data_IF_297969344651
#
_entry.id   IF_297969344651
#
_cell.length_a   1.000
_cell.length_b   1.000
_cell.length_c   1.000
_cell.angle_alpha   90.00
_cell.angle_beta   90.00
_cell.angle_gamma   90.00
#
_symmetry.space_group_name_H-M   'P 1'
#
loop_
_entity.id
_entity.type
_entity.pdbx_description
1 polymer ?
#
# COMPACT_ATOMS: atom_id res chain seq x y z
N UNK A 1 0.77 -4.04 -12.20
CA UNK A 1 1.90 -4.20 -12.55
C UNK A 1 2.80 -5.75 -11.87
N UNK A 2 3.19 -6.41 -12.40
CA UNK A 2 3.35 -7.38 -11.74
C UNK A 2 5.03 -8.12 -12.45
N UNK A 3 6.19 -8.20 -11.69
CA UNK A 3 7.47 -8.18 -11.71
C UNK A 3 7.72 -9.69 -12.74
N UNK A 4 8.40 -8.99 -13.66
CA UNK A 4 9.07 -9.85 -14.51
C UNK A 4 9.77 -11.47 -14.01
N UNK A 5 10.27 -11.32 -12.62
CA UNK A 5 10.71 -12.01 -11.92
C UNK A 5 9.78 -13.05 -11.48
N UNK A 6 9.60 -14.26 -11.52
CA UNK A 6 8.46 -15.19 -10.45
C UNK A 6 8.68 -15.03 -9.25
N UNK A 7 7.31 -14.37 -8.66
CA UNK A 7 7.15 -14.08 -7.23
C UNK A 7 5.93 -14.70 -7.21
N UNK A 8 5.75 -15.49 -6.14
CA UNK A 8 4.26 -15.61 -6.09
C UNK A 8 3.52 -14.55 -5.64
N UNK A 9 4.06 -14.05 -4.62
CA UNK A 9 3.11 -13.35 -3.57
C UNK A 9 4.20 -12.58 -2.25
N UNK A 10 3.04 -12.15 -1.44
CA UNK A 10 3.57 -11.01 0.09
C UNK A 10 4.54 -12.30 0.56
N UNK A 11 4.16 -13.47 0.59
CA UNK A 11 4.71 -14.51 1.41
C UNK A 11 6.35 -15.36 0.74
N UNK A 12 6.50 -14.64 -0.64
CA UNK A 12 7.46 -15.21 -1.18
C UNK A 12 8.95 -15.17 -0.42
N UNK A 13 9.70 -16.25 -0.87
CA UNK A 13 11.13 -15.95 -0.15
C UNK A 13 11.99 -14.52 -0.07
N UNK A 14 11.37 -14.27 -1.91
CA UNK A 14 12.05 -13.16 -2.56
C UNK A 14 11.57 -11.66 -1.64
N UNK A 15 10.05 -11.31 -1.58
CA UNK A 15 9.75 -10.56 -0.96
C UNK A 15 10.52 -10.65 0.90
N UNK A 16 10.14 -11.58 1.18
CA UNK A 16 10.97 -11.75 2.71
C UNK A 16 12.45 -11.77 2.83
N UNK A 17 13.18 -12.02 1.81
CA UNK A 17 14.81 -11.55 1.80
C UNK A 17 15.22 -11.43 0.91
N UNK A 18 14.38 -10.72 -0.13
CA UNK A 18 15.37 -9.76 -0.74
C UNK A 18 15.05 -9.11 -1.96
N UNK A 19 15.64 -8.53 -2.70
CA UNK A 19 15.76 -6.88 -3.21
C UNK A 19 14.29 -6.37 -3.94
N UNK A 20 13.17 -6.47 -3.35
CA UNK A 20 12.33 -5.81 -4.34
C UNK A 20 12.15 -4.31 -4.14
N UNK A 21 12.99 -3.64 -3.77
CA UNK A 21 13.17 -2.21 -3.33
C UNK A 21 12.90 -1.41 -4.30
N UNK A 22 12.81 -1.79 -5.85
CA UNK A 22 11.93 -0.97 -7.08
C UNK A 22 11.05 -1.15 -7.04
N UNK A 23 10.48 -2.47 -6.45
CA UNK A 23 8.99 -2.91 -7.07
C UNK A 23 7.95 -1.44 -6.71
N UNK A 24 7.66 -1.44 -5.67
CA UNK A 24 6.60 0.00 -5.39
C UNK A 24 6.40 0.78 -6.28
N UNK A 25 8.22 1.87 -6.30
CA UNK A 25 8.72 2.70 -6.92
C UNK A 25 8.12 2.33 -8.80
N UNK A 26 8.61 1.23 -9.25
CA UNK A 26 8.25 0.74 -10.54
C UNK A 26 6.66 0.83 -10.80
N UNK A 27 5.88 0.40 -9.44
CA UNK A 27 4.62 0.86 -9.74
C UNK A 27 4.01 2.00 -9.56
N UNK A 28 4.67 2.84 -8.65
CA UNK A 28 4.06 4.22 -8.14
C UNK A 28 4.14 5.01 -9.54
N UNK A 29 5.47 5.18 -10.38
CA UNK A 29 5.50 5.61 -11.81
C UNK A 29 4.63 5.85 -12.87
N UNK A 30 3.82 4.74 -12.73
CA UNK A 30 3.17 3.97 -13.39
C UNK A 30 1.43 5.14 -13.71
N UNK A 31 1.46 5.69 -12.34
CA UNK A 31 0.41 6.55 -12.01
C UNK A 31 -0.18 7.14 -12.94
N UNK A 32 0.36 8.02 -14.01
CA UNK A 32 0.16 8.92 -15.13
C UNK A 32 -0.54 8.06 -16.25
N UNK A 33 -1.02 6.43 -15.91
CA UNK A 33 -1.81 6.01 -16.40
C UNK A 33 -3.45 6.09 -15.91
N UNK A 34 -3.33 6.44 -14.45
CA UNK A 34 -4.84 6.99 -13.84
C UNK A 34 -5.27 8.12 -14.67
N UNK A 35 -4.38 9.16 -14.58
CA UNK A 35 -4.80 10.37 -15.28
C UNK A 35 -4.96 10.29 -17.07
N UNK A 36 -4.72 9.24 -17.55
CA UNK A 36 -5.21 9.11 -18.92
C UNK A 36 -6.45 7.93 -19.05
N UNK A 37 -6.62 7.31 -18.23
CA UNK A 37 -8.20 6.63 -17.72
C UNK A 37 -9.01 7.77 -17.62
N UNK A 38 -8.64 8.60 -16.68
CA UNK A 38 -9.67 9.58 -15.97
C UNK A 38 -10.03 10.66 -16.54
N UNK A 39 -8.93 11.22 -17.50
CA UNK A 39 -9.06 12.06 -18.43
C UNK A 39 -8.83 13.72 -17.55
N UNK A 40 -7.93 13.66 -16.06
CA UNK A 40 -8.06 14.58 -15.45
C UNK A 40 -6.69 14.43 -14.68
N UNK A 41 -6.32 15.32 -14.41
CA UNK A 41 -4.97 15.03 -13.37
C UNK A 41 -5.46 14.44 -12.25
N UNK A 42 -4.69 13.96 -11.78
CA UNK A 42 -4.96 12.96 -10.15
C UNK A 42 -3.27 13.32 -9.42
N UNK A 43 -4.56 14.21 -8.15
CA UNK A 43 -3.52 14.01 -7.42
C UNK A 43 -2.82 13.51 -6.58
N UNK A 44 -1.32 13.84 -5.65
CA UNK A 44 -0.86 13.02 -5.01
C UNK A 44 -1.58 11.65 -3.92
N UNK A 45 -2.23 12.14 -3.54
CA UNK A 45 -3.14 11.89 -2.14
C UNK A 45 -4.54 11.23 -2.83
N UNK A 46 -4.42 11.15 -4.44
CA UNK A 46 -6.22 10.54 -5.00
C UNK A 46 -5.13 9.09 -5.24
N UNK A 47 -3.92 8.78 -5.23
CA UNK A 47 -3.28 7.56 -5.74
C UNK A 47 -3.04 6.40 -4.66
N UNK A 48 -3.33 5.36 -4.87
CA UNK A 48 -3.01 3.74 -3.76
C UNK A 48 -2.43 2.74 -4.81
N UNK A 49 -1.27 2.39 -4.30
CA UNK A 49 -0.82 0.91 -4.30
C UNK A 49 -1.45 -0.15 -3.96
N UNK A 50 -1.93 -0.96 -4.39
CA UNK A 50 -2.06 -2.40 -3.02
C UNK A 50 -1.42 -3.87 -3.68
N UNK A 51 -1.53 -4.46 -2.97
CA UNK A 51 -0.96 -5.99 -2.81
C UNK A 51 -2.03 -7.14 -2.12
N UNK A 52 -2.74 -7.55 -2.51
CA UNK A 52 -3.56 -8.86 -2.11
C UNK A 52 -3.00 -9.87 -1.76
N UNK A 53 -3.69 -10.16 -0.16
CA UNK A 53 -2.45 -11.26 0.54
C UNK A 53 -3.16 -12.71 -0.29
N UNK A 54 -2.95 -13.92 0.58
CA UNK A 54 -2.72 -14.95 -0.36
C UNK A 54 -4.01 -15.76 -1.11
N UNK A 55 -4.35 -15.21 0.23
CA UNK A 55 -6.41 -15.97 0.21
C UNK A 55 -7.50 -14.99 -0.07
N UNK A 56 -7.09 -13.84 -0.81
CA UNK A 56 -7.55 -12.78 -1.21
C UNK A 56 -7.27 -12.72 -3.02
N UNK A 57 -6.16 -13.44 -3.52
CA UNK A 57 -5.56 -13.03 -5.07
C UNK A 57 -6.51 -14.41 -5.48
N UNK A 58 -6.28 -14.35 -7.17
CA UNK A 58 -6.69 -15.34 -8.01
C UNK A 58 -5.48 -16.13 -8.96
N UNK A 59 -4.34 -15.43 -8.51
CA UNK A 59 -3.12 -15.71 -9.30
C UNK A 59 -1.99 -16.05 -8.65
N UNK A 60 -1.14 -17.06 -8.74
CA UNK A 60 0.30 -17.32 -7.92
C UNK A 60 0.83 -16.62 -8.54
N UNK A 61 1.15 -14.99 -9.18
CA UNK A 61 2.04 -14.11 -9.16
C UNK A 61 2.03 -12.28 -8.74
N UNK A 62 2.76 -12.51 -7.97
CA UNK A 62 2.56 -11.14 -7.45
C UNK A 62 1.96 -9.96 -7.65
N UNK A 63 1.33 -9.29 -7.66
CA UNK A 63 1.15 -8.44 -8.76
C UNK A 63 0.42 -7.14 -7.54
N UNK A 64 0.78 -6.24 -8.23
CA UNK A 64 0.56 -4.54 -7.82
C UNK A 64 -0.37 -4.24 -8.30
N UNK A 65 -1.66 -3.65 -7.33
CA UNK A 65 -3.00 -2.92 -8.03
C UNK A 65 -2.16 -1.39 -8.29
N UNK A 66 -2.64 -0.24 -9.02
CA UNK A 66 -2.98 0.89 -8.88
C UNK A 66 -3.88 1.30 -9.35
N UNK A 67 -4.37 2.12 -8.34
CA UNK A 67 -5.69 2.70 -8.83
C UNK A 67 -5.91 4.39 -7.79
N UNK A 68 -7.39 4.56 -7.92
CA UNK A 68 -7.53 5.99 -7.13
C UNK A 68 -8.26 5.31 -5.74
N UNK A 69 -7.80 5.78 -4.83
CA UNK A 69 -7.82 5.81 -3.36
C UNK A 69 -9.56 5.78 -3.27
N UNK A 70 -9.84 5.59 -2.53
CA UNK A 70 -11.58 5.51 -1.62
C UNK A 70 -11.32 6.87 -1.10
N UNK A 71 -12.42 7.72 -0.94
CA UNK A 71 -12.56 8.74 -0.47
C UNK A 71 -11.91 8.11 1.53
N UNK A 72 -13.06 7.45 1.57
CA UNK A 72 -12.94 7.14 3.50
C UNK A 72 -11.49 6.79 3.67
N UNK A 73 -10.31 6.20 2.85
CA UNK A 73 -9.15 6.19 3.24
C UNK A 73 -8.38 7.29 3.52
N UNK A 74 -8.48 8.03 2.02
CA UNK A 74 -7.59 9.54 1.83
C UNK A 74 -8.62 10.63 2.91
N UNK A 75 -9.81 10.73 3.65
CA UNK A 75 -9.64 11.45 4.46
C UNK A 75 -9.53 11.33 5.77
N UNK A 76 -9.71 9.97 6.05
CA UNK A 76 -8.75 9.14 7.13
C UNK A 76 -7.20 9.56 6.92
N UNK A 77 -6.86 9.44 6.00
CA UNK A 77 -4.83 9.64 6.01
C UNK A 77 -4.68 11.43 6.31
N UNK A 78 -5.60 11.98 5.72
CA UNK A 78 -5.44 13.70 5.79
C UNK A 78 -5.38 14.00 7.16
N UNK A 79 -6.32 13.47 8.48
CA UNK A 79 -6.37 13.15 9.65
C UNK A 79 -5.58 13.12 10.86
N UNK A 80 -5.05 11.67 10.45
CA UNK A 80 -4.32 10.80 10.93
C UNK A 80 -3.07 11.33 11.91
N UNK A 81 -3.07 11.19 13.39
CA UNK A 81 -2.30 11.93 14.27
C UNK A 81 -0.79 11.30 13.87
N UNK A 82 -0.75 10.15 13.47
CA UNK A 82 0.32 9.89 13.22
C UNK A 82 1.80 10.81 12.83
N UNK A 83 2.91 10.83 13.44
CA UNK A 83 4.23 11.74 12.88
C UNK A 83 5.43 10.78 11.87
N UNK A 84 5.45 11.50 10.51
CA UNK A 84 6.43 10.98 10.03
C UNK A 84 7.44 10.38 10.49
N UNK A 85 7.53 9.51 10.13
CA UNK A 85 8.80 8.32 10.42
C UNK A 85 8.66 7.88 11.89
N UNK A 86 7.24 7.87 12.12
CA UNK A 86 6.93 7.17 13.78
C UNK A 86 6.41 5.60 13.79
N UNK A 87 6.15 5.16 14.53
CA UNK A 87 5.81 3.66 15.19
C UNK A 87 4.27 3.49 14.59
N UNK A 88 4.20 1.88 13.81
CA UNK A 88 2.55 1.58 13.10
C UNK A 88 1.76 1.93 14.39
N UNK A 89 0.70 2.98 13.84
CA UNK A 89 -0.66 2.56 14.36
C UNK A 89 -1.61 1.88 14.40
N UNK A 90 -2.39 1.19 15.16
CA UNK A 90 -3.27 0.78 14.82
C UNK A 90 -4.49 1.72 14.99
N UNK A 91 -5.37 1.38 13.43
CA UNK A 91 -6.39 2.04 13.41
C UNK A 91 -7.95 1.31 12.92
N UNK A 92 -8.58 1.59 13.68
CA UNK A 92 -10.12 1.15 13.16
C UNK A 92 -11.46 2.46 12.76
N UNK A 93 -11.17 3.04 11.98
CA UNK A 93 -12.29 4.24 11.76
C UNK A 93 -13.50 4.09 11.01
N UNK A 94 -14.31 4.32 11.93
CA UNK A 94 -15.87 3.60 11.79
C UNK A 94 -16.39 4.10 10.44
N UNK A 95 -15.56 5.10 9.73
CA UNK A 95 -15.87 4.87 8.13
C UNK A 95 -15.62 3.70 7.20
N UNK A 96 -14.55 2.81 7.70
CA UNK A 96 -13.53 1.68 6.74
C UNK A 96 -13.91 0.67 7.66
N UNK A 97 -14.64 -0.33 7.06
CA UNK A 97 -14.92 -2.22 7.47
C UNK A 97 -13.95 -2.54 7.59
N UNK A 98 -12.51 -2.23 7.83
CA UNK A 98 -11.16 -3.01 7.61
C UNK A 98 -10.34 -2.53 8.95
N UNK A 99 -9.64 -3.05 9.69
CA UNK A 99 -8.93 -2.89 10.86
C UNK A 99 -7.52 -2.97 10.09
N UNK A 100 -6.70 -1.94 10.27
CA UNK A 100 -5.08 -1.87 9.80
C UNK A 100 -4.39 -1.17 10.76
N UNK A 101 -2.95 -1.60 10.32
CA UNK A 101 -1.82 -1.01 10.89
C UNK A 101 -1.97 0.28 9.79
N UNK A 102 -1.13 1.32 9.86
CA UNK A 102 -1.20 2.58 9.34
C UNK A 102 0.47 3.36 9.78
N UNK A 103 1.31 3.06 9.13
CA UNK A 103 2.71 4.43 9.48
C UNK A 103 2.70 5.33 8.20
N UNK A 104 2.93 6.44 8.49
CA UNK A 104 3.53 7.48 7.74
C UNK A 104 4.76 7.51 7.19
N UNK A 105 5.08 7.64 6.02
CA UNK A 105 6.97 7.60 5.53
C UNK A 105 7.06 8.69 4.45
N UNK A 106 8.04 9.09 4.52
CA UNK A 106 8.93 10.59 4.18
C UNK A 106 8.61 9.85 2.25
N UNK A 107 8.79 10.87 1.75
CA UNK A 107 8.62 9.84 -0.29
C UNK A 107 10.02 9.57 -0.26
N UNK A 108 11.16 9.95 0.42
CA UNK A 108 12.14 9.23 -0.08
C UNK A 108 11.93 7.47 0.38
N UNK A 109 11.12 6.97 0.76
CA UNK A 109 10.94 5.28 1.53
C UNK A 109 10.38 4.72 0.04
N UNK A 110 9.97 5.37 -0.79
CA UNK A 110 9.29 4.78 -1.95
C UNK A 110 10.58 3.83 -2.48
N UNK A 111 11.64 4.14 -2.58
CA UNK A 111 13.23 3.19 -3.01
C UNK A 111 13.75 2.25 -2.14
N UNK A 112 12.94 2.07 -1.02
CA UNK A 112 13.44 0.99 0.04
C UNK A 112 12.32 -0.23 -0.29
N UNK A 113 12.79 -1.52 0.05
CA UNK A 113 11.78 -2.52 0.29
C UNK A 113 10.73 -2.68 1.48
N UNK A 114 9.39 -2.09 0.99
CA UNK A 114 8.62 -1.82 1.91
C UNK A 114 7.71 -2.88 2.40
N UNK A 115 7.66 -4.56 1.61
CA UNK A 115 7.47 -5.07 2.24
C UNK A 115 8.37 -5.79 3.36
N UNK A 116 9.88 -6.03 2.98
CA UNK A 116 10.68 -5.68 4.61
C UNK A 116 10.64 -4.68 5.58
N UNK A 117 10.30 -3.71 5.04
CA UNK A 117 9.59 -2.52 6.07
C UNK A 117 8.39 -3.39 7.03
N UNK A 118 7.53 -3.61 6.68
CA UNK A 118 5.98 -4.18 7.58
C UNK A 118 6.66 -5.65 7.81
N UNK A 119 7.27 -6.76 7.50
CA UNK A 119 7.87 -7.62 7.89
C UNK A 119 8.89 -7.67 9.13
N UNK A 120 9.78 -6.78 9.29
CA UNK A 120 10.72 -6.41 10.09
C UNK A 120 9.61 -5.60 11.66
N UNK A 121 9.12 -4.34 10.70
CA UNK A 121 8.32 -3.77 12.20
C UNK A 121 7.00 -4.39 13.01
N UNK A 122 6.09 -5.43 11.89
CA UNK A 122 4.67 -5.32 12.27
C UNK A 122 4.94 -6.55 13.24
N UNK A 123 4.43 -6.60 14.53
CA UNK A 123 4.20 -7.95 15.55
C UNK A 123 3.91 -9.30 14.42
N UNK A 124 5.06 -10.00 14.27
CA UNK A 124 4.50 -11.28 13.66
C UNK A 124 4.19 -11.01 12.09
N UNK A 125 5.02 -10.24 11.66
CA UNK A 125 5.15 -10.12 10.35
C UNK A 125 5.41 -10.95 9.08
N UNK A 126 6.49 -11.43 9.47
CA UNK A 126 7.15 -12.65 8.58
C UNK A 126 6.05 -13.67 8.85
N UNK A 127 5.79 -14.11 10.07
CA UNK A 127 4.86 -14.84 10.50
C UNK A 127 3.74 -15.45 9.51
N UNK A 128 3.03 -13.48 9.54
CA UNK A 128 1.41 -13.69 9.12
C UNK A 128 1.84 -13.27 7.40
N UNK A 129 2.79 -13.02 6.76
CA UNK A 129 2.97 -12.55 5.49
C UNK A 129 1.75 -13.11 4.45
N UNK A 130 1.30 -14.33 4.49
CA UNK A 130 0.05 -14.76 3.52
C UNK A 130 -1.37 -13.98 3.74
N UNK A 131 -1.13 -13.26 5.04
CA UNK A 131 -2.39 -13.07 5.95
C UNK A 131 -2.54 -11.33 5.83
N UNK A 132 -1.30 -10.76 4.67
CA UNK A 132 -1.20 -9.25 4.93
C UNK A 132 -2.19 -8.95 3.55
N UNK A 133 -2.75 -7.90 3.52
CA UNK A 133 -2.92 -7.28 2.34
C UNK A 133 -2.54 -5.47 2.74
N UNK A 134 -1.14 -5.25 1.76
CA UNK A 134 -0.41 -3.88 2.16
C UNK A 134 -0.60 -2.89 0.99
N UNK A 135 -1.25 -1.63 1.43
CA UNK A 135 -1.28 -1.08 0.60
C UNK A 135 -0.52 0.58 0.88
N UNK A 136 0.25 1.15 0.15
CA UNK A 136 0.98 2.51 -0.20
C UNK A 136 0.10 4.05 -1.00
N UNK A 137 -0.09 4.63 0.00
CA UNK A 137 -1.52 5.66 -0.33
C UNK A 137 -0.70 7.04 -0.22
N UNK A 138 -0.72 7.98 -1.45
CA UNK A 138 -0.21 9.00 -1.34
C UNK A 138 -0.67 10.22 -0.04
N UNK A 139 -0.27 11.11 0.42
CA UNK A 139 -1.00 11.56 1.22
C UNK A 139 -0.16 13.34 1.21
N UNK A 140 -0.60 14.09 1.35
CA UNK A 140 -0.16 15.55 1.47
C UNK A 140 -1.18 16.03 2.35
N UNK A 141 -0.26 16.95 3.35
CA UNK A 141 -0.50 17.78 4.61
C UNK A 141 0.03 19.15 4.17
N UNK A 142 -0.86 20.13 4.55
CA UNK A 142 -0.14 21.72 4.29
C UNK A 142 0.97 21.45 2.73
N UNK A 143 2.38 21.75 3.15
CA UNK A 143 3.04 21.52 2.49
C UNK A 143 3.58 20.29 2.68
N UNK A 144 4.02 19.56 3.67
CA UNK A 144 4.20 17.85 3.56
C UNK A 144 3.40 17.18 2.37
N UNK A 145 4.64 16.41 1.85
CA UNK A 145 4.18 15.19 1.09
C UNK A 145 4.88 14.08 1.50
N UNK A 146 4.07 12.91 1.70
CA UNK A 146 4.78 11.62 1.58
C UNK A 146 4.00 10.57 1.16
N UNK A 147 3.91 9.56 1.92
CA UNK A 147 2.90 8.28 2.05
C UNK A 147 2.47 7.37 3.16
N UNK A 148 1.55 6.68 2.99
CA UNK A 148 0.86 5.81 4.11
C UNK A 148 1.22 4.68 4.03
N UNK A 149 1.97 4.12 4.62
CA UNK A 149 2.15 2.23 4.25
C UNK A 149 0.93 2.01 5.09
N UNK A 150 -0.05 0.93 4.79
CA UNK A 150 -1.29 0.24 5.43
C UNK A 150 -1.16 -1.05 5.60
N UNK A 151 -1.20 -1.85 6.42
CA UNK A 151 -1.52 -3.22 6.27
C UNK A 151 -2.51 -3.61 7.14
N UNK A 152 -3.05 -4.72 6.61
CA UNK A 152 -3.98 -5.42 7.01
C UNK A 152 -3.51 -6.91 7.93
N UNK A 153 -3.96 -7.26 8.48
CA UNK A 153 -4.13 -8.86 8.78
C UNK A 153 -5.48 -9.87 8.74
N UNK A 154 -6.43 -8.76 8.25
CA UNK A 154 -7.67 -9.37 8.36
C UNK A 154 -7.41 -9.98 6.75
N UNK A 155 -8.61 -10.94 5.84
CA UNK A 155 -9.05 -11.44 5.07
C UNK A 155 -9.61 -10.53 3.87
N UNK A 156 -9.07 -9.58 3.66
CA UNK A 156 -9.00 -8.07 3.01
C UNK A 156 -8.63 -7.70 1.40
N UNK A 157 -9.18 -7.42 0.46
CA UNK A 157 -9.41 -7.57 -1.03
C UNK A 157 -8.03 -5.96 -0.81
N UNK A 158 -7.40 -5.71 -2.10
CA UNK A 158 -6.98 -4.41 -2.06
C UNK A 158 -7.68 -3.57 -2.72
N UNK A 159 -8.58 -4.11 -3.48
CA UNK A 159 -10.22 -3.26 -3.60
C UNK A 159 -10.54 -2.59 -2.60
N UNK A 160 -10.67 -3.01 -1.37
CA UNK A 160 -10.59 -2.30 -0.19
C UNK A 160 -10.09 -1.12 -0.25
N UNK A 161 -9.50 -0.99 -0.41
CA UNK A 161 -8.18 0.66 -0.80
C UNK A 161 -8.54 1.35 -2.00
N UNK A 162 -9.04 0.82 -3.36
CA UNK A 162 -9.01 1.19 -4.54
C UNK A 162 -10.63 1.81 -4.78
N UNK A 163 -10.47 2.78 -5.27
CA UNK A 163 -11.78 3.39 -6.00
C UNK A 163 -12.50 2.53 -6.92
N UNK A 164 -14.20 2.78 -7.05
CA UNK A 164 -14.14 1.77 -8.65
C UNK A 164 -13.92 3.19 -9.80
N UNK A 165 -13.92 4.24 -9.37
CA UNK A 165 -13.43 5.65 -10.56
C UNK A 165 -12.30 6.34 -10.10
N UNK A 166 -11.93 7.28 -10.80
CA UNK A 166 -11.12 8.54 -10.78
C UNK A 166 -12.47 8.83 -11.32
#
# INVERSE_FOLDING_TARGET
MTPTVPVAGIESLATTTGDTNRLWLAAWEERNLLERAAKHKINWNEVVLAVNSKSTRSQDQLHIHLGCIKSSIRDFLAVEPSSTGENWRSAHPSSINVSFFVKLLPEEYIKKDLFKLVFDEIPGGRLLAEKQTIALAGVTRGSWRGFALIVTLETVSAEEFIARDC
#
